data_IF_581767210240
#
_entry.id   IF_581767210240
#
_cell.length_a   1.000
_cell.length_b   1.000
_cell.length_c   1.000
_cell.angle_alpha   90.00
_cell.angle_beta   90.00
_cell.angle_gamma   90.00
#
_symmetry.space_group_name_H-M   'P 1'
#
loop_
_entity.id
_entity.type
_entity.pdbx_description
1 polymer ?
#
# COMPACT_ATOMS: atom_id res chain seq x y z
N UNK A 1 12.26 55.48 -3.31
CA UNK A 1 13.85 54.83 -3.02
C UNK A 1 13.10 53.62 -2.33
N UNK A 2 12.94 52.71 -3.25
CA UNK A 2 12.22 51.21 -2.76
C UNK A 2 12.05 50.65 -4.51
N UNK A 3 13.22 50.30 -5.38
CA UNK A 3 12.95 50.30 -6.98
C UNK A 3 14.44 49.52 -6.95
N UNK A 4 15.58 49.55 -6.55
CA UNK A 4 16.82 49.22 -6.79
C UNK A 4 17.26 48.01 -5.77
N UNK A 5 16.75 47.60 -5.03
CA UNK A 5 17.45 46.64 -3.88
C UNK A 5 16.96 45.43 -4.63
N UNK A 6 15.92 44.73 -5.20
CA UNK A 6 15.40 43.83 -5.69
C UNK A 6 15.94 43.08 -7.26
N UNK A 7 17.25 43.66 -7.55
CA UNK A 7 17.44 42.95 -9.00
C UNK A 7 18.75 43.11 -8.82
N UNK A 8 19.67 42.71 -7.33
CA UNK A 8 20.83 42.32 -6.68
C UNK A 8 20.71 40.56 -6.40
N UNK A 9 19.65 40.68 -6.10
CA UNK A 9 19.31 38.92 -5.34
C UNK A 9 19.10 38.19 -6.67
N UNK A 10 18.86 38.18 -8.44
CA UNK A 10 18.77 37.39 -9.10
C UNK A 10 19.36 37.24 -9.60
N UNK A 11 21.18 37.53 -9.48
CA UNK A 11 21.99 37.28 -10.38
C UNK A 11 23.63 36.81 -9.68
N UNK A 12 23.16 36.09 -8.81
CA UNK A 12 23.96 35.66 -7.67
C UNK A 12 23.53 33.80 -7.46
N UNK A 13 22.31 33.54 -7.78
CA UNK A 13 22.11 32.08 -7.59
C UNK A 13 22.09 31.53 -9.37
N UNK A 14 22.48 31.73 -10.13
CA UNK A 14 23.08 31.67 -11.53
C UNK A 14 24.84 30.72 -11.42
N UNK A 15 25.28 31.36 -10.72
CA UNK A 15 26.84 31.20 -10.79
C UNK A 15 27.43 30.02 -10.23
N UNK A 16 26.60 29.45 -9.23
CA UNK A 16 27.24 28.09 -8.35
C UNK A 16 26.21 26.85 -8.52
N UNK A 17 25.81 26.78 -10.41
CA UNK A 17 25.17 25.56 -10.57
C UNK A 17 25.81 24.87 -11.88
N UNK A 18 27.17 25.17 -12.39
CA UNK A 18 27.51 24.98 -13.68
C UNK A 18 29.47 24.70 -13.52
N UNK A 19 30.05 24.03 -12.04
CA UNK A 19 31.22 23.45 -11.76
C UNK A 19 31.30 22.29 -11.03
N UNK A 20 30.49 20.72 -11.35
CA UNK A 20 31.10 19.84 -10.45
C UNK A 20 30.69 18.77 -11.70
N UNK A 21 31.21 18.77 -13.22
CA UNK A 21 31.31 17.67 -14.07
C UNK A 21 32.70 17.16 -13.82
N UNK A 22 32.44 16.11 -13.77
CA UNK A 22 33.60 14.81 -14.56
C UNK A 22 34.09 13.38 -13.13
N UNK A 23 33.03 12.57 -13.60
CA UNK A 23 33.30 11.44 -13.84
C UNK A 23 33.10 10.15 -14.57
N UNK A 24 33.68 9.65 -15.15
CA UNK A 24 33.70 8.87 -16.62
C UNK A 24 32.47 7.44 -16.69
N UNK A 25 31.89 8.15 -18.08
CA UNK A 25 31.25 6.93 -18.55
C UNK A 25 32.05 6.02 -18.41
N UNK A 26 31.69 4.53 -17.98
CA UNK A 26 32.33 3.40 -18.42
C UNK A 26 31.16 2.15 -18.79
N UNK A 27 30.81 2.11 -20.11
CA UNK A 27 29.89 1.13 -20.28
C UNK A 27 31.12 -0.60 -19.64
N UNK A 28 30.02 -1.24 -18.87
CA UNK A 28 30.13 -2.45 -18.53
C UNK A 28 28.72 -3.69 -18.38
N UNK A 29 29.25 -3.96 -19.34
CA UNK A 29 28.29 -5.02 -20.31
C UNK A 29 28.66 -5.82 -18.66
N UNK A 30 27.55 -6.23 -18.03
CA UNK A 30 27.78 -7.87 -16.82
C UNK A 30 27.68 -8.72 -17.92
N UNK A 31 28.09 -9.68 -17.71
CA UNK A 31 28.07 -11.30 -18.00
C UNK A 31 26.89 -11.79 -17.17
N UNK A 32 25.95 -11.89 -17.73
CA UNK A 32 24.78 -12.48 -17.13
C UNK A 32 24.90 -14.13 -16.87
N UNK A 33 25.93 -14.64 -15.67
CA UNK A 33 26.77 -15.50 -15.00
C UNK A 33 27.31 -15.74 -13.58
N UNK A 34 26.90 -14.96 -12.67
CA UNK A 34 27.07 -15.86 -11.03
C UNK A 34 25.89 -15.79 -10.14
N UNK A 35 25.81 -17.24 -9.75
CA UNK A 35 24.61 -17.54 -9.14
C UNK A 35 24.89 -16.24 -7.41
N UNK A 36 23.16 -15.87 -7.32
CA UNK A 36 23.15 -15.23 -6.37
C UNK A 36 23.73 -15.88 -5.04
N UNK A 37 24.48 -15.38 -4.32
CA UNK A 37 25.55 -16.03 -3.24
C UNK A 37 24.08 -16.03 -1.51
N UNK A 38 24.43 -17.44 -1.79
CA UNK A 38 23.30 -17.61 -0.05
C UNK A 38 23.45 -17.00 1.15
N UNK A 39 24.12 -15.55 0.82
CA UNK A 39 24.16 -14.62 1.89
C UNK A 39 22.94 -13.55 1.51
N UNK A 40 22.41 -13.57 0.86
CA UNK A 40 21.30 -12.47 0.32
C UNK A 40 19.58 -12.87 0.99
N UNK A 41 19.04 -13.96 1.50
CA UNK A 41 18.93 -14.04 2.54
C UNK A 41 19.03 -14.41 4.08
N UNK A 42 18.96 -13.44 4.34
CA UNK A 42 18.66 -13.98 6.25
C UNK A 42 18.14 -14.29 6.89
N UNK A 43 18.13 -15.78 7.14
CA UNK A 43 16.88 -16.32 7.76
C UNK A 43 15.93 -15.64 8.64
N UNK A 44 14.91 -15.61 9.25
CA UNK A 44 14.19 -15.13 10.30
C UNK A 44 14.52 -15.40 11.55
N UNK A 45 15.02 -13.82 12.11
CA UNK A 45 15.68 -14.10 13.20
C UNK A 45 16.81 -14.72 13.66
N UNK A 46 18.27 -14.41 13.38
CA UNK A 46 19.26 -14.46 14.10
C UNK A 46 19.35 -14.00 15.17
N UNK A 47 19.61 -13.95 16.56
CA UNK A 47 19.22 -13.10 17.93
C UNK A 47 20.38 -11.73 17.49
N UNK A 48 19.76 -10.65 17.59
CA UNK A 48 21.00 -10.04 17.75
C UNK A 48 21.21 -8.80 16.58
N UNK A 49 20.60 -9.59 15.01
CA UNK A 49 20.37 -8.42 14.07
C UNK A 49 19.72 -7.20 13.48
N UNK A 50 20.21 -6.28 13.29
CA UNK A 50 19.24 -4.94 13.27
C UNK A 50 18.70 -4.46 11.43
N UNK A 51 17.86 -3.91 11.65
CA UNK A 51 17.55 -3.16 10.53
C UNK A 51 17.37 -2.28 10.38
N UNK A 52 18.22 -1.47 9.49
CA UNK A 52 18.48 -0.23 8.94
C UNK A 52 17.36 0.57 8.14
N UNK A 53 16.46 1.39 8.35
CA UNK A 53 15.73 2.50 7.17
C UNK A 53 15.47 3.45 7.51
N UNK A 54 15.28 4.39 6.61
CA UNK A 54 15.34 5.62 6.63
C UNK A 54 16.09 6.49 7.61
N UNK A 55 17.46 5.82 7.85
CA UNK A 55 18.35 6.45 8.42
C UNK A 55 17.92 6.41 10.10
N UNK A 56 17.68 5.16 10.65
CA UNK A 56 16.87 4.73 12.14
C UNK A 56 17.50 3.41 11.85
N UNK A 57 17.42 2.82 13.06
CA UNK A 57 18.09 1.71 13.17
C UNK A 57 16.84 0.30 14.31
N UNK A 58 16.57 -0.83 14.01
CA UNK A 58 15.59 -0.92 14.83
C UNK A 58 15.97 -2.65 15.35
N UNK A 59 16.19 -3.05 16.26
CA UNK A 59 16.60 -4.62 16.59
C UNK A 59 15.45 -5.20 16.16
N UNK A 60 16.17 -6.57 16.09
CA UNK A 60 15.61 -7.58 15.15
C UNK A 60 14.74 -8.32 16.67
N UNK A 61 13.60 -9.07 16.70
CA UNK A 61 13.02 -9.93 17.80
C UNK A 61 12.35 -11.06 16.92
N UNK A 62 11.14 -11.45 17.83
CA UNK A 62 10.67 -12.69 17.49
C UNK A 62 9.34 -12.54 16.27
N UNK A 63 9.32 -11.05 16.34
CA UNK A 63 8.20 -10.49 15.45
C UNK A 63 8.77 -10.04 14.31
N UNK A 64 10.12 -9.94 13.68
CA UNK A 64 10.79 -9.56 12.44
C UNK A 64 10.51 -10.49 11.68
N UNK A 65 9.84 -9.85 10.30
CA UNK A 65 9.25 -10.65 9.47
C UNK A 65 9.69 -9.86 7.83
N UNK A 66 10.51 -9.06 7.78
CA UNK A 66 10.38 -8.26 7.00
C UNK A 66 11.65 -8.86 5.84
N UNK A 67 11.01 -8.85 4.69
CA UNK A 67 11.85 -9.05 3.29
C UNK A 67 12.71 -8.08 2.64
N UNK A 68 13.98 -8.38 2.35
CA UNK A 68 14.83 -7.14 1.40
C UNK A 68 13.97 -6.51 0.13
N UNK A 69 12.88 -7.40 -0.20
CA UNK A 69 12.08 -6.95 -1.62
C UNK A 69 10.93 -6.02 -1.12
N UNK A 70 10.67 -6.24 0.21
CA UNK A 70 9.88 -5.41 0.54
C UNK A 70 10.63 -4.01 1.23
N UNK A 71 11.42 -4.02 1.71
CA UNK A 71 12.28 -3.11 2.23
C UNK A 71 12.61 -2.16 1.25
N UNK A 72 12.78 -2.31 0.10
CA UNK A 72 13.53 -1.82 -1.76
C UNK A 72 12.37 -1.07 -1.93
N UNK A 73 11.09 -1.65 -1.56
CA UNK A 73 9.89 -0.77 -1.89
C UNK A 73 9.63 0.67 -1.04
N UNK A 74 10.08 0.66 -0.27
CA UNK A 74 9.54 1.75 1.24
C UNK A 74 10.90 3.20 0.36
N UNK A 75 9.79 4.43 0.16
CA UNK A 75 10.43 5.18 -0.14
C UNK A 75 10.02 5.71 -1.80
N UNK A 76 9.67 4.50 -2.63
CA UNK A 76 9.30 5.19 -4.04
C UNK A 76 8.23 5.54 -4.08
N UNK A 77 7.72 5.88 -3.00
CA UNK A 77 6.59 6.86 -3.31
C UNK A 77 5.97 7.47 -4.40
N UNK A 78 4.99 6.33 -5.09
CA UNK A 78 4.49 6.77 -6.42
C UNK A 78 3.14 6.77 -6.64
N UNK A 79 2.74 7.26 -5.61
CA UNK A 79 1.63 8.02 -5.19
C UNK A 79 1.76 9.80 -5.17
N UNK A 80 3.14 10.02 -5.39
CA UNK A 80 4.15 11.35 -5.42
C UNK A 80 5.18 11.46 -6.62
N UNK A 81 4.84 10.48 -7.82
CA UNK A 81 5.34 10.12 -9.13
C UNK A 81 4.77 10.99 -10.20
N UNK A 82 4.77 12.08 -10.75
CA UNK A 82 4.03 12.74 -11.22
C UNK A 82 3.58 12.27 -12.68
N UNK A 83 2.49 11.79 -13.28
CA UNK A 83 2.35 11.51 -14.76
C UNK A 83 2.04 9.99 -14.26
N UNK A 84 2.12 9.48 -12.45
CA UNK A 84 2.33 7.98 -12.37
C UNK A 84 0.59 8.02 -12.19
N UNK A 85 -0.43 7.06 -12.62
CA UNK A 85 -1.63 6.83 -12.27
C UNK A 85 -2.09 6.87 -11.00
N UNK A 86 -1.64 6.21 -10.37
CA UNK A 86 -1.70 6.43 -8.69
C UNK A 86 -1.80 8.15 -8.35
N UNK A 87 -0.73 8.73 -8.50
CA UNK A 87 -0.53 10.62 -8.58
C UNK A 87 -1.68 10.91 -9.27
N UNK A 88 -2.03 10.51 -10.19
CA UNK A 88 -3.23 11.09 -10.84
C UNK A 88 -4.51 11.14 -10.23
N UNK A 89 -5.14 9.67 -9.63
CA UNK A 89 -5.73 9.68 -8.88
C UNK A 89 -6.08 10.45 -7.61
N UNK A 90 -4.60 10.47 -6.69
CA UNK A 90 -4.18 11.53 -5.79
C UNK A 90 -4.71 12.93 -5.99
N UNK A 91 -4.21 13.59 -7.52
CA UNK A 91 -4.70 14.89 -7.32
C UNK A 91 -5.67 15.25 -7.66
N UNK A 92 -6.79 14.09 -8.34
CA UNK A 92 -7.82 14.56 -8.75
C UNK A 92 -8.96 14.42 -7.42
N UNK A 93 -8.50 13.53 -6.43
CA UNK A 93 -9.19 13.23 -5.14
C UNK A 93 -8.81 15.44 -4.28
N UNK A 94 -7.15 15.41 -4.25
CA UNK A 94 -7.33 16.64 -3.81
C UNK A 94 -8.49 17.58 -4.81
N UNK A 95 -8.36 18.06 -5.47
CA UNK A 95 -8.92 18.70 -6.74
C UNK A 95 -10.53 18.68 -6.11
N UNK A 96 -11.21 18.07 -5.94
CA UNK A 96 -12.31 17.33 -5.42
C UNK A 96 -12.65 18.32 -4.34
N UNK A 97 -11.82 17.84 -3.04
CA UNK A 97 -11.80 18.24 -1.47
C UNK A 97 -11.59 20.06 -1.83
N UNK A 98 -10.13 20.13 -2.70
CA UNK A 98 -10.65 21.90 -2.72
C UNK A 98 -11.55 22.43 -3.57
N UNK A 99 -12.17 22.23 -4.59
CA UNK A 99 -13.36 22.59 -5.48
C UNK A 99 -14.78 22.93 -4.98
N UNK A 100 -15.05 21.21 -4.63
CA UNK A 100 -16.33 20.80 -4.93
C UNK A 100 -16.50 20.42 -3.43
N UNK A 101 -16.13 20.36 -2.67
CA UNK A 101 -16.62 20.01 -0.70
C UNK A 101 -17.18 21.31 -0.96
N UNK A 102 -18.37 21.69 -0.11
CA UNK A 102 -18.80 22.75 0.72
C UNK A 102 -19.33 21.97 2.12
N UNK A 103 -18.92 22.31 2.65
CA UNK A 103 -19.08 23.00 4.09
C UNK A 103 -20.38 23.55 4.15
N UNK A 104 -21.40 23.50 5.37
CA UNK A 104 -22.40 24.18 6.19
C UNK A 104 -21.49 25.89 6.31
N UNK A 105 -20.65 26.05 6.98
CA UNK A 105 -19.82 27.73 7.09
C UNK A 105 -18.65 27.44 6.28
N UNK A 106 -18.41 26.98 4.88
CA UNK A 106 -17.44 27.36 3.92
C UNK A 106 -16.58 26.31 3.59
N UNK A 107 -15.62 25.75 3.02
CA UNK A 107 -15.04 24.35 2.33
C UNK A 107 -14.17 24.42 2.88
N UNK A 108 -14.07 23.54 4.54
CA UNK A 108 -12.60 23.66 5.07
C UNK A 108 -11.32 22.69 4.33
N UNK A 109 -10.44 23.63 4.86
CA UNK A 109 -9.37 23.33 4.22
C UNK A 109 -8.82 22.01 4.86
N UNK A 110 -8.69 21.31 3.60
CA UNK A 110 -8.49 19.76 3.76
C UNK A 110 -6.63 20.13 3.72
N UNK A 111 -6.04 19.54 5.21
CA UNK A 111 -4.21 19.60 4.62
C UNK A 111 -3.94 18.25 4.16
N UNK A 112 -2.86 18.55 3.11
CA UNK A 112 -2.74 16.55 2.49
C UNK A 112 -1.02 16.51 3.16
N UNK A 113 -1.48 15.16 3.84
CA UNK A 113 -0.19 14.57 4.33
C UNK A 113 0.49 13.18 3.04
N UNK A 114 0.92 13.50 2.42
CA UNK A 114 1.14 12.47 1.58
C UNK A 114 2.60 12.32 1.26
N UNK A 115 3.40 12.44 2.67
CA UNK A 115 5.01 11.77 2.53
C UNK A 115 5.58 11.88 4.21
N UNK A 116 4.14 10.84 4.95
CA UNK A 116 4.59 10.44 5.93
C UNK A 116 4.84 9.26 5.84
N UNK A 117 6.01 9.04 6.62
CA UNK A 117 6.88 7.80 7.11
C UNK A 117 6.03 6.62 7.03
N UNK A 118 6.18 5.30 6.31
CA UNK A 118 5.46 4.30 6.48
C UNK A 118 5.88 3.13 8.06
N UNK A 119 7.13 3.87 8.65
CA UNK A 119 6.94 3.14 10.18
C UNK A 119 6.40 3.60 10.82
N UNK A 120 5.89 3.03 11.55
CA UNK A 120 5.04 3.25 12.44
C UNK A 120 4.73 2.46 13.72
N UNK A 121 4.62 2.82 15.03
CA UNK A 121 4.29 2.27 15.85
C UNK A 121 3.39 1.16 16.01
N UNK A 122 3.46 -0.13 16.82
CA UNK A 122 1.91 -0.82 16.70
C UNK A 122 0.89 -0.22 17.48
N UNK A 123 1.56 0.69 18.35
CA UNK A 123 0.27 1.35 19.11
C UNK A 123 -0.72 2.25 17.99
N UNK A 124 0.39 3.22 17.01
CA UNK A 124 -0.43 3.99 15.67
C UNK A 124 -1.58 3.05 15.24
N UNK A 125 -0.64 2.11 15.00
CA UNK A 125 -1.02 1.09 13.67
C UNK A 125 -2.63 0.51 14.04
N UNK A 126 -2.75 0.29 15.45
CA UNK A 126 -3.73 -0.85 16.41
C UNK A 126 -4.35 -0.06 17.50
N UNK A 127 -3.79 0.18 18.67
CA UNK A 127 -4.17 0.61 19.45
C UNK A 127 -4.99 2.19 19.68
N UNK A 128 -4.55 3.09 19.04
CA UNK A 128 -5.05 4.36 18.47
C UNK A 128 -6.16 4.28 18.34
N UNK A 129 -6.45 3.32 17.12
CA UNK A 129 -7.79 2.89 16.56
C UNK A 129 -8.69 1.66 17.59
N UNK A 130 -8.43 1.46 18.59
CA UNK A 130 -9.54 0.70 19.63
C UNK A 130 -9.29 -0.71 19.04
N UNK A 131 -8.01 -1.29 17.85
CA UNK A 131 -8.49 -2.77 17.51
C UNK A 131 -7.70 -3.13 19.17
N UNK A 132 -8.03 -4.54 19.32
CA UNK A 132 -7.76 -5.43 20.20
C UNK A 132 -6.69 -5.82 20.10
N UNK A 133 -5.91 -6.38 21.40
CA UNK A 133 -4.50 -7.14 21.03
C UNK A 133 -4.64 -8.05 20.80
N UNK A 134 -6.28 -9.31 20.98
CA UNK A 134 -5.68 -10.70 20.60
C UNK A 134 -6.60 -10.32 19.04
N UNK A 135 -6.46 -9.47 18.26
CA UNK A 135 -7.49 -8.97 17.35
C UNK A 135 -6.86 -9.87 16.60
N UNK A 136 -7.50 -10.66 15.26
CA UNK A 136 -6.79 -11.41 14.04
C UNK A 136 -5.94 -10.52 13.20
N UNK A 137 -6.14 -9.23 13.12
CA UNK A 137 -5.19 -7.91 12.13
C UNK A 137 -3.92 -7.87 12.68
N UNK A 138 -3.64 -8.14 13.89
CA UNK A 138 -2.44 -8.25 14.44
C UNK A 138 -1.71 -9.33 14.23
N UNK A 139 -2.10 -10.29 13.38
CA UNK A 139 -1.23 -11.43 13.14
C UNK A 139 0.11 -11.07 12.85
N UNK A 140 1.37 -11.80 13.09
CA UNK A 140 2.93 -11.58 12.03
C UNK A 140 2.18 -12.32 10.95
N UNK A 141 1.09 -12.56 10.47
CA UNK A 141 1.30 -13.64 9.05
C UNK A 141 0.54 -12.49 8.60
N UNK A 142 0.31 -11.33 8.38
CA UNK A 142 -0.40 -10.76 8.00
C UNK A 142 -0.13 -8.96 8.08
N UNK A 143 0.91 -9.21 8.07
CA UNK A 143 1.86 -7.64 8.95
C UNK A 143 3.43 -7.52 8.82
N UNK A 144 4.33 -6.71 8.19
CA UNK A 144 5.49 -6.72 8.09
C UNK A 144 6.14 -6.04 9.60
N UNK A 145 5.91 -7.03 10.51
CA UNK A 145 7.08 -6.30 11.70
C UNK A 145 8.50 -5.87 11.38
N UNK A 146 8.71 -4.54 11.79
CA UNK A 146 10.28 -4.78 12.00
C UNK A 146 10.73 -5.19 13.29
N UNK A 147 9.75 -5.18 14.27
CA UNK A 147 10.11 -5.95 15.67
C UNK A 147 8.68 -6.08 16.55
N UNK A 148 8.71 -6.43 17.59
CA UNK A 148 7.51 -5.66 18.60
C UNK A 148 6.94 -4.71 18.72
N UNK A 149 7.57 -3.48 18.39
CA UNK A 149 7.04 -2.16 18.60
C UNK A 149 7.19 -1.62 17.41
N UNK A 150 7.22 -1.39 16.24
CA UNK A 150 7.22 -1.29 15.15
C UNK A 150 6.97 -2.28 13.56
N UNK A 151 5.99 -1.60 13.16
CA UNK A 151 6.28 -2.31 11.77
C UNK A 151 5.99 -1.13 10.32
N UNK A 152 5.61 -1.40 9.19
CA UNK A 152 5.22 -0.86 8.29
C UNK A 152 3.54 -0.77 8.36
N UNK A 153 3.15 0.17 8.31
CA UNK A 153 1.62 0.55 8.48
C UNK A 153 1.13 -0.45 7.87
N UNK A 154 -0.01 -0.77 8.17
CA UNK A 154 -1.10 -1.87 7.11
C UNK A 154 -2.15 -0.99 6.12
N UNK A 155 -2.49 -0.06 7.28
CA UNK A 155 -3.65 0.74 6.63
C UNK A 155 -2.50 2.60 6.87
N UNK A 156 -3.33 3.78 6.21
CA UNK A 156 -3.30 5.01 6.39
C UNK A 156 -3.85 5.79 7.69
N UNK A 157 -4.79 4.46 8.18
CA UNK A 157 -5.58 4.71 9.20
C UNK A 157 -4.62 4.51 10.56
N UNK A 158 -3.29 4.41 10.59
CA UNK A 158 -2.83 4.55 11.83
C UNK A 158 -1.95 6.28 12.01
N UNK A 159 -2.04 7.38 11.15
CA UNK A 159 -2.23 8.39 11.39
C UNK A 159 -3.25 9.39 11.71
N UNK A 160 -4.56 8.89 12.08
CA UNK A 160 -5.41 9.44 12.57
C UNK A 160 -5.59 9.93 13.51
N UNK A 161 -4.97 9.49 14.53
CA UNK A 161 -5.16 9.68 16.18
C UNK A 161 -3.93 10.95 15.97
N UNK A 162 -2.48 11.03 15.41
CA UNK A 162 -1.41 11.97 15.52
C UNK A 162 -2.06 13.44 14.64
N UNK A 163 -2.86 12.82 13.48
CA UNK A 163 -3.54 14.60 12.90
C UNK A 163 -4.31 14.89 13.75
N UNK A 164 -5.25 14.12 14.81
CA UNK A 164 -6.39 14.72 15.37
C UNK A 164 -6.14 15.07 16.38
N UNK A 165 -4.72 14.75 17.05
CA UNK A 165 -3.78 15.27 18.42
C UNK A 165 -3.37 16.26 17.88
N UNK A 166 -2.88 16.89 16.51
CA UNK A 166 -2.43 17.89 16.23
C UNK A 166 -3.42 19.25 15.92
N UNK A 167 -5.08 18.40 16.30
CA UNK A 167 -5.80 19.90 16.33
C UNK A 167 -6.21 20.01 14.63
N UNK A 168 -6.11 19.03 13.98
CA UNK A 168 -6.82 19.22 12.28
C UNK A 168 -8.02 18.77 12.50
N UNK A 169 -8.79 19.29 12.34
CA UNK A 169 -10.34 18.69 11.49
C UNK A 169 -11.05 18.53 10.15
N UNK A 170 -10.15 18.87 9.00
CA UNK A 170 -9.86 18.13 7.99
C UNK A 170 -8.41 17.78 7.84
N UNK A 171 -8.59 17.07 6.98
CA UNK A 171 -7.03 16.25 6.32
C UNK A 171 -6.96 14.90 5.47
N UNK A 172 -6.44 15.05 4.73
CA UNK A 172 -6.00 13.93 4.22
C UNK A 172 -4.84 13.21 4.08
N UNK A 173 -4.70 12.02 4.06
CA UNK A 173 -3.51 11.12 4.29
C UNK A 173 -2.89 10.53 3.08
N UNK A 174 -2.31 10.40 2.23
CA UNK A 174 -1.79 9.58 1.64
C UNK A 174 -0.95 8.87 1.26
N UNK A 175 -0.63 7.42 1.45
CA UNK A 175 0.98 6.44 1.21
C UNK A 175 0.48 5.32 0.86
N UNK A 176 1.88 4.57 0.86
CA UNK A 176 2.03 3.57 0.44
C UNK A 176 1.59 2.71 1.86
N UNK A 177 1.11 1.29 1.99
CA UNK A 177 0.45 0.52 3.01
C UNK A 177 1.31 -1.00 2.64
N UNK A 178 1.14 -1.41 3.98
CA UNK A 178 2.13 -2.88 3.85
C UNK A 178 1.82 -3.88 4.16
N UNK A 179 0.72 -5.17 3.58
CA UNK A 179 0.43 -6.45 3.92
C UNK A 179 1.38 -7.33 3.47
N UNK A 180 1.13 -8.28 3.90
CA UNK A 180 1.61 -10.14 3.84
C UNK A 180 0.34 -10.41 3.35
N UNK A 181 0.21 -10.86 2.10
CA UNK A 181 -1.22 -11.16 1.16
C UNK A 181 -0.68 -12.81 0.76
N UNK A 182 -1.75 -13.36 -0.49
CA UNK A 182 -1.51 -13.94 -1.06
C UNK A 182 -0.99 -13.28 -2.70
N UNK A 183 -0.93 -14.16 -3.56
CA UNK A 183 0.06 -13.53 -4.81
C UNK A 183 -1.08 -14.37 -5.88
N UNK A 184 -1.86 -12.94 -6.85
CA UNK A 184 -2.13 -12.88 -7.75
C UNK A 184 -1.84 -11.22 -8.22
N UNK A 185 -3.46 -10.68 -9.28
CA UNK A 185 -3.02 -9.71 -10.17
C UNK A 185 -3.85 -8.65 -8.99
N UNK A 186 -4.32 -9.02 -8.58
CA UNK A 186 -4.78 -8.17 -7.46
C UNK A 186 -4.62 -7.15 -6.37
N UNK A 187 -3.64 -8.77 -5.68
CA UNK A 187 -2.37 -8.35 -4.21
C UNK A 187 -1.31 -7.91 -4.54
N UNK A 188 -0.60 -7.43 -4.13
CA UNK A 188 0.71 -6.91 -3.84
C UNK A 188 1.18 -6.35 -2.60
N UNK A 189 2.20 -6.75 -2.12
CA UNK A 189 2.46 -6.56 -0.87
C UNK A 189 3.00 -5.11 -0.32
N UNK A 190 2.78 -4.39 -1.20
CA UNK A 190 2.83 -2.85 -0.85
C UNK A 190 1.88 -2.13 -2.20
N UNK A 191 0.88 -1.64 -1.21
CA UNK A 191 -0.14 -1.19 -2.51
C UNK A 191 -0.47 0.52 -1.38
N UNK A 192 -1.19 1.29 -2.23
CA UNK A 192 -1.18 3.03 -1.78
C UNK A 192 -2.42 3.23 -1.48
N UNK A 193 -3.04 3.83 -0.39
CA UNK A 193 -4.00 4.18 -0.04
C UNK A 193 -4.47 6.24 0.16
N UNK A 194 -5.85 5.87 0.00
CA UNK A 194 -5.81 7.68 0.42
C UNK A 194 -6.89 7.88 1.93
N UNK A 195 -6.46 8.56 2.51
CA UNK A 195 -7.69 8.54 3.90
C UNK A 195 -7.98 9.75 4.03
N UNK A 196 -9.62 10.21 4.14
CA UNK A 196 -9.99 11.60 4.21
C UNK A 196 -10.34 11.72 5.45
N UNK A 197 -10.15 12.56 6.85
CA UNK A 197 -11.07 13.30 7.71
C UNK A 197 -11.73 13.95 7.61
N UNK A 198 -12.62 14.03 8.48
CA UNK A 198 -13.46 15.50 8.58
C UNK A 198 -14.52 15.55 9.99
N UNK A 199 -13.82 16.28 10.71
CA UNK A 199 -14.59 16.42 12.27
C UNK A 199 -15.35 17.31 12.18
N UNK A 200 -16.60 17.51 12.90
CA UNK A 200 -17.85 18.60 12.87
C UNK A 200 -18.00 19.10 14.44
N UNK A 201 -17.90 20.19 14.49
CA UNK A 201 -18.72 20.98 15.96
C UNK A 201 -19.75 20.73 16.32
N UNK A 202 -20.26 20.60 17.22
CA UNK A 202 -22.11 20.35 17.36
C UNK A 202 -22.42 21.53 16.94
N UNK A 203 -22.16 23.08 17.18
CA UNK A 203 -22.83 24.25 16.26
C UNK A 203 -22.84 24.13 14.74
N UNK A 204 -21.51 23.42 13.76
CA UNK A 204 -21.35 22.89 12.86
C UNK A 204 -22.61 21.57 12.11
N UNK A 205 -22.70 20.77 12.70
CA UNK A 205 -23.33 19.73 12.61
C UNK A 205 -24.64 19.76 12.37
N UNK A 206 -25.13 20.51 13.52
CA UNK A 206 -26.72 20.95 13.48
C UNK A 206 -27.45 21.97 13.29
N UNK A 207 -26.29 22.99 13.00
CA UNK A 207 -26.85 24.61 11.62
C UNK A 207 -27.95 24.11 10.72
N UNK A 208 -29.19 24.80 11.31
CA UNK A 208 -30.33 24.63 10.20
C UNK A 208 -30.90 23.97 10.61
N UNK A 209 -30.79 22.81 12.03
CA UNK A 209 -31.79 22.07 12.15
C UNK A 209 -32.76 22.72 13.04
N UNK A 210 -33.82 22.33 12.58
CA UNK A 210 -34.76 22.66 13.96
C UNK A 210 -34.58 22.67 15.53
N UNK A 211 -34.32 23.20 16.15
CA UNK A 211 -33.99 23.45 17.62
C UNK A 211 -32.47 22.82 17.91
N UNK A 212 -31.70 22.84 16.60
CA UNK A 212 -30.16 22.45 16.81
C UNK A 212 -29.65 22.59 17.85
N UNK A 213 -29.73 23.88 18.79
CA UNK A 213 -28.98 24.28 19.73
C UNK A 213 -29.42 23.39 21.55
N UNK A 214 -30.35 22.37 21.18
CA UNK A 214 -30.89 21.47 22.38
C UNK A 214 -30.04 20.07 21.94
N UNK A 215 -29.43 19.67 20.95
CA UNK A 215 -29.48 18.40 20.04
C UNK A 215 -27.92 18.66 20.69
N UNK A 216 -27.24 16.98 21.27
CA UNK A 216 -25.17 16.81 21.99
C UNK A 216 -25.54 15.50 20.65
N UNK A 217 -24.00 15.55 20.87
CA UNK A 217 -23.33 14.76 19.77
C UNK A 217 -23.30 13.97 19.81
N UNK A 218 -23.36 13.24 21.67
CA UNK A 218 -23.11 12.14 22.19
C UNK A 218 -24.09 11.80 23.18
N UNK A 219 -24.27 10.63 23.49
CA UNK A 219 -25.37 9.92 24.42
C UNK A 219 -24.47 10.48 25.71
N UNK A 220 -25.48 10.01 27.18
CA UNK A 220 -24.83 9.72 28.23
C UNK A 220 -23.96 8.98 28.66
N UNK A 221 -23.07 8.16 27.79
CA UNK A 221 -22.36 7.04 27.54
C UNK A 221 -20.78 7.54 28.16
N UNK A 222 -19.95 6.53 29.07
CA UNK A 222 -18.70 7.03 29.53
C UNK A 222 -17.98 6.61 28.47
N UNK A 223 -16.59 7.26 28.12
CA UNK A 223 -15.21 6.48 27.26
C UNK A 223 -14.42 5.97 28.08
N UNK A 224 -14.31 4.84 27.86
CA UNK A 224 -12.99 3.84 28.54
C UNK A 224 -11.75 3.64 27.32
N UNK A 225 -10.90 2.92 28.02
CA UNK A 225 -9.60 2.38 27.35
C UNK A 225 -9.95 1.85 26.01
N UNK A 226 -11.32 1.36 25.50
CA UNK A 226 -11.68 0.07 24.57
C UNK A 226 -12.69 0.72 23.67
N UNK A 227 -13.41 1.61 23.98
CA UNK A 227 -14.77 2.43 23.75
C UNK A 227 -14.83 4.05 23.67
N UNK A 228 -14.81 4.67 22.49
CA UNK A 228 -15.59 6.01 23.08
C UNK A 228 -16.52 6.08 22.73
N UNK A 229 -17.14 7.31 23.56
CA UNK A 229 -18.74 7.56 23.84
C UNK A 229 -19.60 7.46 22.28
N UNK A 230 -20.80 6.86 22.77
CA UNK A 230 -21.44 6.31 21.51
C UNK A 230 -22.41 8.07 21.48
N UNK A 231 -22.59 8.18 20.00
CA UNK A 231 -22.91 9.41 19.46
C UNK A 231 -24.86 9.34 19.26
N UNK A 232 -25.43 10.29 19.50
CA UNK A 232 -27.06 10.30 19.44
C UNK A 232 -27.31 9.80 17.98
N UNK A 233 -28.46 9.82 17.74
CA UNK A 233 -29.10 9.07 16.47
C UNK A 233 -28.97 10.35 15.71
N UNK A 234 -29.35 11.61 16.11
CA UNK A 234 -29.41 12.71 14.89
C UNK A 234 -28.36 13.06 14.71
N UNK A 235 -26.85 13.13 15.23
CA UNK A 235 -25.53 13.09 15.35
C UNK A 235 -24.88 12.16 14.15
N UNK A 236 -25.39 10.62 14.40
CA UNK A 236 -25.22 10.08 13.66
C UNK A 236 -25.76 9.82 12.10
N UNK A 237 -27.11 10.26 12.09
CA UNK A 237 -27.69 10.35 10.67
C UNK A 237 -27.23 11.53 10.29
N UNK A 238 -26.77 12.65 10.82
CA UNK A 238 -26.14 14.18 9.69
C UNK A 238 -25.02 13.58 8.85
N UNK A 239 -24.22 12.62 10.23
CA UNK A 239 -22.61 12.25 9.73
C UNK A 239 -22.59 11.50 8.63
N UNK A 240 -23.69 10.19 9.01
CA UNK A 240 -24.03 9.44 7.64
C UNK A 240 -24.15 10.12 6.20
N UNK A 241 -25.59 11.07 6.62
CA UNK A 241 -25.51 11.66 4.97
C UNK A 241 -24.55 12.42 4.69
N UNK A 242 -23.86 13.41 5.32
CA UNK A 242 -22.50 13.73 4.98
C UNK A 242 -21.77 13.10 4.07
N UNK A 243 -21.12 11.99 5.32
CA UNK A 243 -20.14 10.88 4.41
C UNK A 243 -20.84 10.32 2.96
N UNK A 244 -22.34 9.74 2.98
CA UNK A 244 -22.57 9.43 2.23
C UNK A 244 -22.55 10.47 0.75
N UNK A 245 -23.02 11.38 0.91
CA UNK A 245 -22.66 12.96 0.05
C UNK A 245 -21.56 12.71 -0.94
N UNK A 246 -20.48 12.85 0.20
CA UNK A 246 -19.07 13.03 -0.24
C UNK A 246 -18.52 12.12 -1.20
N UNK A 247 -18.78 11.06 -0.41
CA UNK A 247 -18.59 9.70 -1.15
C UNK A 247 -19.02 9.45 -2.91
N UNK A 248 -20.55 10.03 -2.75
CA UNK A 248 -21.22 9.83 -3.84
C UNK A 248 -20.29 10.77 -5.24
N UNK A 249 -20.44 11.80 -4.75
CA UNK A 249 -19.70 13.28 -5.53
C UNK A 249 -18.55 12.82 -5.38
N UNK A 250 -17.19 12.06 -4.31
CA UNK A 250 -15.97 11.88 -4.66
C UNK A 250 -16.45 11.23 -6.06
N UNK A 251 -17.36 9.83 -6.52
CA UNK A 251 -17.52 8.76 -7.33
C UNK A 251 -17.62 9.98 -8.68
N UNK A 252 -18.72 10.35 -8.61
CA UNK A 252 -19.34 10.87 -9.45
C UNK A 252 -18.47 11.84 -10.19
N UNK A 253 -17.08 12.77 -9.69
CA UNK A 253 -15.72 12.95 -9.72
C UNK A 253 -15.06 12.49 -10.76
N UNK A 254 -14.26 11.35 -10.07
CA UNK A 254 -13.50 10.36 -10.70
C UNK A 254 -14.09 9.46 -11.82
N UNK A 255 -15.25 9.09 -12.00
CA UNK A 255 -15.90 7.84 -12.61
C UNK A 255 -16.89 8.59 -13.67
N UNK A 256 -17.43 10.27 -13.39
CA UNK A 256 -18.50 10.46 -14.03
C UNK A 256 -19.63 9.62 -13.46
N UNK A 257 -20.80 9.97 -14.27
CA UNK A 257 -22.21 10.10 -13.13
C UNK A 257 -22.26 8.15 -14.29
N UNK A 258 -22.24 7.42 -13.33
CA UNK A 258 -22.44 5.84 -13.73
C UNK A 258 -24.18 5.65 -14.28
N UNK A 259 -24.29 5.18 -14.98
CA UNK A 259 -25.92 5.36 -15.76
C UNK A 259 -26.50 3.93 -14.75
N UNK A 260 -26.35 4.04 -13.38
CA UNK A 260 -26.25 3.31 -12.69
C UNK A 260 -28.31 3.60 -11.91
N UNK A 261 -29.33 3.79 -12.97
CA UNK A 261 -30.27 4.84 -12.49
C UNK A 261 -30.82 4.42 -11.05
N UNK A 262 -31.31 2.50 -11.06
CA UNK A 262 -31.91 1.37 -10.28
C UNK A 262 -30.77 0.67 -9.32
N UNK A 263 -29.72 1.25 -9.04
CA UNK A 263 -28.40 0.73 -7.81
C UNK A 263 -28.12 1.80 -7.17
N UNK A 264 -27.68 1.41 -5.47
CA UNK A 264 -26.74 1.95 -5.11
C UNK A 264 -26.38 1.03 -3.96
N UNK A 265 -25.30 2.01 -3.49
CA UNK A 265 -23.62 0.84 -2.93
C UNK A 265 -23.09 2.07 -2.31
N UNK A 266 -22.34 1.16 -0.99
CA UNK A 266 -21.19 2.11 -0.49
C UNK A 266 -19.77 1.27 -0.20
N UNK A 267 -18.98 1.95 -0.30
CA UNK A 267 -17.40 1.51 0.19
C UNK A 267 -16.63 2.78 0.67
N UNK A 268 -15.86 2.40 1.84
CA UNK A 268 -15.05 3.34 2.71
C UNK A 268 -13.50 2.66 2.54
N UNK A 269 -11.96 3.25 2.66
CA UNK A 269 -11.02 2.91 2.25
C UNK A 269 -10.54 2.72 1.06
N UNK A 270 -9.74 4.42 0.51
CA UNK A 270 -9.64 4.25 -0.80
C UNK A 270 -8.29 3.56 -1.25
N UNK A 271 -8.30 2.01 -1.43
CA UNK A 271 -7.10 1.37 -2.53
C UNK A 271 -7.19 2.04 -3.71
N UNK A 272 -6.09 2.90 -3.79
CA UNK A 272 -5.31 3.39 -5.11
C UNK A 272 -5.72 2.80 -6.50
N UNK A 273 -4.56 2.01 -5.98
CA UNK A 273 -4.76 0.45 -6.95
C UNK A 273 -5.85 -0.15 -7.70
N UNK A 274 -6.67 -0.16 -6.99
CA UNK A 274 -8.28 -0.37 -7.04
C UNK A 274 -9.01 0.37 -8.04
N UNK A 275 -9.08 1.82 -7.52
CA UNK A 275 -9.64 2.63 -7.60
C UNK A 275 -8.92 2.86 -9.49
N UNK A 276 -7.84 2.81 -9.72
CA UNK A 276 -7.12 2.72 -11.01
C UNK A 276 -7.39 1.40 -11.93
N UNK A 277 -7.13 0.61 -11.29
CA UNK A 277 -8.06 -0.91 -12.36
C UNK A 277 -8.98 -0.77 -12.56
N UNK A 278 -10.27 0.02 -11.86
CA UNK A 278 -11.25 0.36 -12.84
C UNK A 278 -11.64 1.81 -13.56
N UNK A 279 -10.75 2.11 -13.04
CA UNK A 279 -11.06 3.58 -13.47
C UNK A 279 -10.23 3.87 -15.10
N UNK A 280 -9.11 3.00 -15.04
CA UNK A 280 -8.36 3.17 -16.48
C UNK A 280 -8.13 1.77 -17.59
N UNK A 281 -8.91 1.10 -16.63
CA UNK A 281 -9.15 -0.76 -17.41
C UNK A 281 -7.44 -1.51 -16.82
N UNK A 282 -6.95 -1.20 -15.62
CA UNK A 282 -5.51 -1.98 -15.91
C UNK A 282 -5.92 -2.99 -15.00
N UNK A 283 -5.39 -4.31 -15.89
CA UNK A 283 -5.49 -5.79 -15.49
C UNK A 283 -4.72 -6.31 -14.26
N UNK A 284 -3.87 -5.65 -14.21
CA UNK A 284 -2.71 -6.29 -13.02
C UNK A 284 -2.07 -5.14 -12.13
N UNK A 285 -2.04 -5.36 -10.80
CA UNK A 285 -1.41 -4.59 -10.37
C UNK A 285 -0.13 -4.84 -10.16
N UNK A 286 0.80 -5.42 -10.74
CA UNK A 286 2.37 -5.26 -11.16
C UNK A 286 2.48 -4.19 -11.84
N UNK A 287 1.96 -3.54 -12.74
CA UNK A 287 1.92 -2.56 -13.87
C UNK A 287 2.08 -1.22 -13.08
N UNK A 288 1.71 -1.38 -11.98
CA UNK A 288 1.87 0.14 -11.48
C UNK A 288 3.29 0.11 -10.86
N UNK A 289 4.39 -1.59 -10.82
CA UNK A 289 5.00 -1.30 -10.25
C UNK A 289 6.74 -1.34 -11.39
N UNK A 290 5.83 -1.46 -12.59
CA UNK A 290 6.46 -1.56 -13.76
C UNK A 290 7.33 -0.37 -14.43
N UNK A 291 8.67 -0.62 -15.04
CA UNK A 291 9.35 0.98 -15.72
C UNK A 291 9.21 1.37 -17.23
N UNK A 292 7.81 -0.18 -17.97
CA UNK A 292 7.68 0.21 -19.23
C UNK A 292 6.97 1.53 -19.46
N UNK A 293 7.40 2.18 -20.30
CA UNK A 293 7.43 3.61 -21.09
C UNK A 293 5.95 2.91 -21.86
N UNK A 294 6.05 1.86 -22.22
CA UNK A 294 4.23 1.62 -22.85
C UNK A 294 3.46 1.90 -22.12
N UNK A 295 3.58 1.25 -20.54
CA UNK A 295 2.26 1.97 -19.64
C UNK A 295 2.78 3.12 -19.26
N UNK A 296 3.69 3.47 -18.97
CA UNK A 296 3.43 5.08 -18.14
C UNK A 296 3.80 6.41 -19.10
N UNK A 297 3.86 6.36 -20.32
CA UNK A 297 3.73 7.11 -21.37
C UNK A 297 2.32 7.44 -21.76
N UNK A 298 1.28 6.63 -20.93
CA UNK A 298 -0.12 6.69 -21.39
C UNK A 298 -1.69 7.43 -20.36
N UNK A 299 -0.34 7.74 -19.27
CA UNK A 299 -0.44 8.62 -17.96
C UNK A 299 0.00 9.83 -17.96
N UNK A 300 0.54 9.91 -19.04
CA UNK A 300 1.36 11.74 -19.20
C UNK A 300 0.30 12.37 -19.72
N UNK A 301 -0.34 13.02 -19.10
CA UNK A 301 -1.58 13.90 -19.92
C UNK A 301 -1.68 15.30 -19.20
N UNK A 302 -1.93 16.18 -20.15
CA UNK A 302 -1.92 17.51 -19.91
C UNK A 302 -3.11 18.22 -19.17
N UNK A 303 -4.22 17.56 -18.67
CA UNK A 303 -5.00 17.85 -17.84
C UNK A 303 -5.19 16.61 -16.93
N UNK A 304 -5.04 16.49 -15.67
CA UNK A 304 -5.61 15.69 -14.46
C UNK A 304 -6.60 14.76 -14.59
N UNK A 305 -7.93 15.42 -14.99
CA UNK A 305 -9.29 15.42 -15.64
C UNK A 305 -9.36 14.40 -16.61
N UNK A 306 -8.42 14.55 -17.16
CA UNK A 306 -8.46 13.62 -18.98
C UNK A 306 -9.07 12.59 -18.92
N UNK A 307 -9.70 11.79 -19.43
CA UNK A 307 -10.10 10.59 -19.31
C UNK A 307 -9.19 9.99 -19.85
N UNK A 308 -8.41 9.11 -19.57
CA UNK A 308 -7.35 7.92 -19.75
C UNK A 308 -7.86 6.73 -20.26
N UNK A 309 -7.84 5.74 -20.93
CA UNK A 309 -8.73 4.40 -21.20
C UNK A 309 -7.09 3.24 -21.45
N UNK A 310 -6.52 2.96 -20.15
CA UNK A 310 -5.06 2.03 -20.58
C UNK A 310 -5.27 1.48 -21.85
N UNK A 311 -4.85 1.01 -23.00
CA UNK A 311 -5.13 0.21 -23.83
C UNK A 311 -3.39 -1.01 -22.90
N UNK A 312 -3.66 -1.84 -23.50
CA UNK A 312 -3.60 -3.53 -23.06
C UNK A 312 -2.30 -3.91 -23.82
N UNK A 313 -1.11 -4.05 -22.98
CA UNK A 313 -0.15 -4.87 -23.75
C UNK A 313 -0.47 -5.94 -24.09
N UNK A 314 0.78 -6.72 -25.03
CA UNK A 314 -0.01 -8.08 -25.12
C UNK A 314 0.24 -8.73 -24.34
N UNK A 315 -0.55 -9.43 -23.90
CA UNK A 315 -0.21 -11.05 -23.53
C UNK A 315 0.66 -11.37 -23.61
N UNK A 316 1.89 -12.41 -22.72
CA UNK A 316 2.88 -13.14 -22.90
C UNK A 316 2.58 -14.35 -22.70
N UNK A 317 2.93 -15.52 -23.14
CA UNK A 317 2.02 -17.05 -22.78
C UNK A 317 3.20 -17.61 -21.41
N UNK A 318 2.11 -18.14 -20.63
CA UNK A 318 2.46 -18.06 -19.01
C UNK A 318 3.59 -20.07 -19.06
N UNK A 319 4.52 -19.81 -18.23
CA UNK A 319 4.61 -20.97 -18.21
C UNK A 319 4.72 -21.49 -16.47
N UNK A 320 3.48 -23.34 -16.46
CA UNK A 320 3.15 -23.15 -14.79
C UNK A 320 3.41 -24.45 -13.91
N UNK A 321 4.14 -24.35 -13.14
CA UNK A 321 4.88 -25.44 -12.34
C UNK A 321 4.03 -25.87 -11.10
N UNK A 322 3.75 -26.74 -10.49
CA UNK A 322 3.29 -27.41 -9.02
C UNK A 322 4.58 -27.53 -8.46
N UNK A 323 4.78 -27.19 -7.01
CA UNK A 323 6.05 -27.18 -6.42
C UNK A 323 5.11 -27.94 -4.81
N UNK A 324 5.49 -29.00 -4.34
CA UNK A 324 5.20 -30.06 -3.11
C UNK A 324 6.32 -30.14 -2.06
N UNK A 325 5.71 -29.93 -0.78
CA UNK A 325 6.49 -30.05 0.14
C UNK A 325 5.72 -30.40 1.69
N UNK A 326 6.39 -31.18 2.43
CA UNK A 326 6.19 -31.47 3.79
C UNK A 326 6.53 -30.16 4.64
N UNK A 327 5.32 -29.74 5.60
CA UNK A 327 5.37 -28.53 6.55
C UNK A 327 6.35 -29.23 7.46
N UNK A 328 7.01 -27.88 8.06
CA UNK A 328 7.78 -28.40 9.59
C UNK A 328 6.75 -28.51 10.37
N UNK A 329 7.16 -28.90 11.65
CA UNK A 329 6.45 -29.53 12.72
C UNK A 329 5.97 -28.46 13.97
N UNK A 330 6.20 -27.29 13.76
CA UNK A 330 5.81 -25.97 14.08
C UNK A 330 6.00 -24.72 13.13
N UNK A 331 4.91 -23.58 13.36
CA UNK A 331 5.88 -22.54 12.73
C UNK A 331 5.82 -22.19 11.20
N UNK A 332 4.59 -22.86 10.45
CA UNK A 332 4.52 -22.32 9.47
C UNK A 332 3.13 -21.55 8.81
N UNK A 333 3.08 -20.53 8.51
CA UNK A 333 2.02 -19.87 7.60
C UNK A 333 2.06 -19.82 5.91
N UNK A 334 1.23 -19.57 5.25
CA UNK A 334 1.15 -19.37 3.86
C UNK A 334 2.05 -18.40 3.35
N UNK A 335 1.67 -17.66 3.71
CA UNK A 335 2.38 -16.09 3.64
C UNK A 335 4.07 -16.22 3.90
N UNK A 336 4.09 -16.86 4.79
CA UNK A 336 6.24 -17.23 4.53
C UNK A 336 6.45 -17.73 3.35
N UNK A 337 6.03 -18.88 2.96
CA UNK A 337 6.17 -19.10 1.27
C UNK A 337 5.62 -17.89 0.44
N UNK A 338 4.58 -17.26 0.45
CA UNK A 338 4.12 -15.94 -0.57
C UNK A 338 5.67 -15.13 -0.52
N UNK A 339 5.99 -14.80 0.52
CA UNK A 339 6.93 -13.95 0.76
C UNK A 339 8.32 -14.08 0.12
N UNK A 340 8.63 -15.42 0.04
CA UNK A 340 10.15 -16.41 -0.21
C UNK A 340 9.52 -16.28 -1.73
N UNK A 341 8.67 -16.72 -2.48
CA UNK A 341 8.46 -16.71 -3.73
C UNK A 341 8.53 -15.68 -4.30
N UNK A 342 7.88 -14.22 -3.91
CA UNK A 342 8.07 -13.10 -3.92
C UNK A 342 9.78 -12.54 -3.77
N UNK A 343 10.39 -12.96 -3.51
CA UNK A 343 11.59 -12.50 -2.72
C UNK A 343 12.51 -13.39 -4.20
N UNK A 344 11.89 -14.10 -4.65
CA UNK A 344 13.30 -15.00 -5.45
C UNK A 344 12.19 -15.07 -6.52
N UNK A 345 10.88 -15.11 -7.13
CA UNK A 345 10.56 -14.67 -8.40
C UNK A 345 9.88 -13.61 -8.73
N UNK A 346 10.13 -13.03 -7.92
CA UNK A 346 9.33 -11.36 -7.88
C UNK A 346 8.68 -10.84 -8.65
N UNK A 347 8.30 -10.24 -9.88
CA UNK A 347 7.47 -10.02 -10.84
C UNK A 347 7.31 -11.01 -11.63
N UNK A 348 8.01 -12.18 -11.97
CA UNK A 348 8.18 -13.14 -13.20
C UNK A 348 6.76 -14.17 -12.73
N UNK A 349 6.14 -13.86 -11.16
CA UNK A 349 5.60 -14.89 -10.80
C UNK A 349 3.74 -13.61 -10.50
N UNK A 350 2.94 -14.18 -11.26
CA UNK A 350 1.60 -13.46 -11.73
C UNK A 350 0.68 -14.36 -10.47
N UNK A 351 0.72 -15.42 -10.29
CA UNK A 351 0.30 -16.14 -9.23
C UNK A 351 0.82 -17.55 -8.57
N UNK A 352 0.08 -17.87 -7.78
CA UNK A 352 0.10 -19.26 -6.56
C UNK A 352 -1.15 -19.60 -5.80
N UNK A 353 -1.64 -20.24 -6.03
CA UNK A 353 -2.52 -20.71 -5.68
C UNK A 353 -1.83 -21.93 -4.89
N UNK A 354 -2.51 -22.44 -3.52
CA UNK A 354 -2.68 -23.76 -2.96
C UNK A 354 -3.56 -24.83 -3.59
N UNK A 355 -3.21 -25.88 -3.44
CA UNK A 355 -4.02 -26.65 -4.93
C UNK A 355 -4.07 -28.33 -4.04
N UNK A 356 -3.41 -28.31 -3.29
CA UNK A 356 -3.88 -29.19 -2.46
C UNK A 356 -3.32 -29.85 -1.40
N UNK A 357 -3.71 -30.37 -0.17
CA UNK A 357 -3.34 -29.92 1.11
C UNK A 357 -3.62 -31.40 1.59
N UNK A 358 -2.55 -32.28 2.13
CA UNK A 358 -3.12 -33.71 2.29
C UNK A 358 -1.82 -33.99 4.10
N UNK A 359 -2.90 -34.39 4.92
CA UNK A 359 -1.97 -34.94 5.75
C UNK A 359 -1.81 -36.82 5.99
N UNK A 360 -0.47 -37.25 6.24
CA UNK A 360 0.20 -38.33 6.14
C UNK A 360 -0.52 -39.38 7.62
N UNK A 361 -1.32 -40.19 6.87
CA UNK A 361 -1.96 -41.20 8.68
C UNK A 361 -0.77 -42.05 8.82
N UNK A 362 0.38 -42.04 8.77
CA UNK A 362 1.21 -42.66 9.34
C UNK A 362 2.53 -41.69 10.38
N UNK A 363 2.55 -40.25 9.78
CA UNK A 363 3.74 -39.61 10.02
C UNK A 363 3.40 -38.10 10.27
N UNK A 364 1.66 -38.33 10.53
CA UNK A 364 1.05 -36.88 10.87
C UNK A 364 1.66 -35.43 10.37
N UNK A 365 2.48 -35.78 8.74
CA UNK A 365 2.89 -34.70 7.98
C UNK A 365 1.88 -34.15 7.26
N UNK A 366 1.67 -32.97 7.40
CA UNK A 366 1.32 -31.97 6.57
C UNK A 366 1.71 -31.86 5.18
N UNK A 367 1.67 -32.28 4.07
CA UNK A 367 1.78 -31.95 2.68
C UNK A 367 0.73 -30.70 2.13
N UNK A 368 1.32 -29.54 1.29
CA UNK A 368 1.03 -28.66 0.33
C UNK A 368 1.74 -28.82 -0.79
N UNK A 369 0.72 -29.06 -1.71
CA UNK A 369 1.05 -28.12 -2.98
C UNK A 369 0.93 -26.85 -3.47
N UNK A 370 1.71 -26.21 -3.90
CA UNK A 370 1.08 -25.00 -4.71
C UNK A 370 1.30 -25.03 -5.80
N UNK A 371 0.41 -24.60 -7.11
CA UNK A 371 0.82 -24.14 -8.37
C UNK A 371 1.21 -22.81 -8.80
N UNK A 372 2.26 -22.84 -9.11
CA UNK A 372 3.01 -21.19 -9.75
C UNK A 372 2.46 -20.82 -11.22
N UNK A 373 2.06 -19.66 -10.98
CA UNK A 373 2.23 -19.19 -12.99
C UNK A 373 2.71 -18.24 -12.76
N UNK A 374 3.73 -18.50 -13.94
CA UNK A 374 4.70 -17.03 -14.37
C UNK A 374 4.45 -16.87 -15.86
N UNK A 375 4.58 -15.45 -15.63
CA UNK A 375 4.32 -14.76 -16.71
C UNK A 375 4.59 -12.92 -16.42
N UNK A 376 5.83 -12.58 -17.70
CA UNK A 376 5.89 -11.45 -17.01
C UNK A 376 4.71 -10.49 -18.17
N UNK A 377 4.99 -9.35 -17.15
CA UNK A 377 4.39 -8.12 -17.95
C UNK A 377 4.43 -7.69 -19.87
N UNK A 378 6.07 -7.80 -19.77
CA UNK A 378 6.68 -7.29 -20.67
C UNK A 378 7.16 -7.93 -21.76
N UNK A 379 7.13 -9.27 -21.40
CA UNK A 379 8.58 -10.40 -22.45
C UNK A 379 8.04 -11.64 -22.21
N UNK A 380 8.16 -12.51 -23.15
CA UNK A 380 8.20 -14.26 -23.10
C UNK A 380 8.76 -14.62 -22.45
N UNK A 381 8.53 -15.41 -20.59
CA UNK A 381 9.58 -16.74 -20.55
C UNK A 381 10.04 -17.65 -21.47
N UNK A 382 11.04 -18.03 -21.16
CA UNK A 382 11.74 -19.21 -21.94
C UNK A 382 11.68 -20.14 -20.69
N UNK A 383 11.65 -21.40 -21.28
CA UNK A 383 11.26 -22.83 -20.09
C UNK A 383 12.73 -22.74 -19.63
N UNK A 384 14.11 -22.75 -19.94
CA UNK A 384 15.19 -22.76 -18.77
C UNK A 384 15.07 -21.71 -18.01
N UNK A 385 14.63 -20.04 -18.00
CA UNK A 385 14.61 -19.00 -17.26
C UNK A 385 13.87 -19.37 -15.93
N UNK A 386 12.05 -19.95 -15.95
CA UNK A 386 11.75 -20.75 -15.19
C UNK A 386 12.17 -21.84 -14.57
N UNK A 387 12.56 -22.60 -14.99
CA UNK A 387 12.94 -23.82 -14.32
C UNK A 387 14.03 -23.21 -13.39
N UNK A 388 15.30 -22.30 -13.87
CA UNK A 388 16.13 -21.85 -12.70
C UNK A 388 15.33 -21.34 -11.95
N UNK A 389 14.35 -20.57 -12.01
CA UNK A 389 13.88 -19.36 -10.77
C UNK A 389 12.95 -20.78 -9.94
N UNK A 390 12.10 -21.40 -10.72
CA UNK A 390 11.56 -22.66 -9.89
C UNK A 390 12.78 -23.71 -8.40
N UNK A 391 13.25 -23.99 -9.55
CA UNK A 391 14.66 -24.62 -8.41
C UNK A 391 15.03 -23.70 -7.70
N UNK A 392 15.15 -22.52 -7.68
CA UNK A 392 15.62 -21.33 -6.50
C UNK A 392 14.84 -21.51 -5.41
N UNK A 393 13.60 -21.59 -5.68
CA UNK A 393 12.49 -21.53 -4.67
C UNK A 393 12.15 -22.25 -4.30
N UNK A 394 12.40 -23.88 -4.82
CA UNK A 394 12.35 -25.16 -4.25
C UNK A 394 13.50 -25.48 -3.09
N UNK A 395 14.84 -25.19 -3.56
CA UNK A 395 16.12 -25.02 -2.67
C UNK A 395 15.81 -23.59 -1.32
N UNK A 396 15.88 -23.11 -2.15
CA UNK A 396 15.19 -21.65 -0.50
C UNK A 396 14.04 -22.07 0.37
N UNK A 397 12.70 -22.35 -0.11
CA UNK A 397 12.03 -23.33 0.41
C UNK A 397 12.28 -24.35 1.68
N UNK A 398 13.27 -25.33 0.99
CA UNK A 398 14.16 -26.22 2.30
C UNK A 398 14.69 -25.21 3.00
N UNK A 399 15.55 -24.44 3.13
CA UNK A 399 16.91 -23.83 3.74
C UNK A 399 15.99 -22.91 4.60
N UNK A 400 14.96 -22.10 4.22
CA UNK A 400 14.52 -20.78 5.03
C UNK A 400 12.96 -21.23 5.76
N UNK A 401 12.29 -22.45 5.12
CA UNK A 401 11.05 -22.47 5.75
C UNK A 401 10.89 -24.07 6.65
N UNK A 402 12.44 -24.81 6.23
CA UNK A 402 12.55 -25.83 6.67
C UNK A 402 11.42 -27.09 6.31
N UNK A 403 10.95 -26.57 5.06
CA UNK A 403 10.20 -27.81 4.57
C UNK A 403 10.97 -28.87 3.86
N UNK A 404 10.03 -30.23 3.93
CA UNK A 404 10.83 -31.20 3.34
C UNK A 404 10.08 -31.18 2.08
N UNK A 405 11.16 -31.16 0.86
CA UNK A 405 10.76 -31.43 -0.56
C UNK A 405 10.17 -32.82 -1.17
N UNK A 406 8.90 -32.48 -2.11
CA UNK A 406 8.09 -34.11 -2.23
C UNK A 406 7.82 -33.72 -4.01
N UNK A 407 8.87 -33.05 -4.65
CA UNK A 407 8.63 -32.16 -6.00
C UNK A 407 8.64 -33.41 -6.82
#
# INVERSE_FOLDING_TARGET
>A
MVGSALRRVARACVYLASKASHVSRGHQHQAWGSRPAASELAAPGAPGGVVELLGKSYPQDDHTNLTRKVLSSVGRNLHNQQHHPLWLIKERVKEHFYKQYMGRFGTPLFSVHDNLSPVVTTWQNFDSLLIPADHPSRKKGDNYYLNRTHMLRAHTSAHQWDLLHAGLDAFLVVGDVYRRDQIDSQHYPVFHQLEAVRLFSKHELFAGIKDGESLQLFEQSSRSAHKQEMHTMEAMKLVEFDLKQTLTRLVRHLFGDAGAQDRIGWAFGLGLERLAMILYDIPDIRLFWSEDERFLKQFCISDINQKVKFQPLSKYPAVINDISFWLPSENYADNDFYDLVRTIGGDLVEKVDLIDKFEHPKTHKTSHCYRITYRHMERTLSQREVRNVHQAVQEAAVQLLGVEGRF
#
